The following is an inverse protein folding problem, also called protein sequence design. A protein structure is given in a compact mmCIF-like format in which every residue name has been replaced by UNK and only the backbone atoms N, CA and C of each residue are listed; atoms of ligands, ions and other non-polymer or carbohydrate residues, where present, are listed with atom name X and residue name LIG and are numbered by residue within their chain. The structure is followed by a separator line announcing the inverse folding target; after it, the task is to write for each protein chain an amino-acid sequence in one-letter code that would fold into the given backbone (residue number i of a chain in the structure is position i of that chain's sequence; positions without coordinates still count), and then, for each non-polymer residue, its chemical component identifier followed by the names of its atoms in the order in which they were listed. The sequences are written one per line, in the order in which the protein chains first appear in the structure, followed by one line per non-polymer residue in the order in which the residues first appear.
data_IF_409518975688
#
_entry.id   IF_409518975688
#
_cell.length_a   1.000
_cell.length_b   1.000
_cell.length_c   1.000
_cell.angle_alpha   90.00
_cell.angle_beta   90.00
_cell.angle_gamma   90.00
#
_symmetry.space_group_name_H-M   'P 1'
#
loop_
_entity.id
_entity.type
_entity.pdbx_description
1 polymer ?
#
# COMPACT_ATOMS: atom_id res chain seq x y z
N UNK A 1 -9.79 15.69 -5.71
CA UNK A 1 -8.73 14.91 -4.93
C UNK A 1 -8.44 13.96 -6.41
N UNK A 2 -8.82 12.97 -7.03
CA UNK A 2 -8.13 12.11 -8.02
C UNK A 2 -8.06 12.83 -9.41
N UNK A 3 -8.47 14.23 -9.20
CA UNK A 3 -8.11 14.71 -11.29
C UNK A 3 -6.76 15.20 -10.45
N UNK A 4 -6.52 16.10 -9.64
CA UNK A 4 -5.43 16.66 -9.50
C UNK A 4 -4.52 15.67 -8.93
N UNK A 5 -4.56 14.72 -8.44
CA UNK A 5 -3.27 13.53 -8.37
C UNK A 5 -3.40 12.79 -9.47
N UNK A 6 -3.82 12.97 -10.78
CA UNK A 6 -4.06 12.80 -12.60
C UNK A 6 -3.53 13.47 -12.77
N UNK A 7 -3.45 14.78 -13.03
CA UNK A 7 -2.46 16.02 -13.48
C UNK A 7 -1.48 15.99 -12.81
N UNK A 8 -0.67 15.45 -12.25
CA UNK A 8 0.56 15.51 -11.61
C UNK A 8 0.78 16.65 -10.50
N UNK A 9 -0.11 17.15 -10.01
CA UNK A 9 0.09 18.37 -9.12
C UNK A 9 0.87 18.02 -7.78
N UNK A 10 1.22 19.05 -7.19
CA UNK A 10 2.05 18.80 -6.00
C UNK A 10 0.80 18.21 -4.59
N UNK A 11 1.01 17.04 -4.63
CA UNK A 11 0.11 16.57 -2.77
C UNK A 11 0.50 16.67 -2.00
N UNK A 12 1.87 17.48 -1.02
CA UNK A 12 2.30 17.24 -0.12
C UNK A 12 1.15 18.13 0.79
N UNK A 13 0.61 19.22 0.48
CA UNK A 13 -0.26 20.32 0.80
C UNK A 13 -1.45 18.88 1.13
N UNK A 14 -1.81 18.67 0.06
CA UNK A 14 -3.10 17.75 0.70
C UNK A 14 -3.00 16.51 1.53
N UNK A 15 -1.77 15.32 1.09
CA UNK A 15 -1.82 14.57 2.55
C UNK A 15 -1.80 15.35 3.74
N UNK A 16 -0.81 17.29 4.02
CA UNK A 16 -0.48 16.91 5.06
C UNK A 16 -2.04 17.44 6.00
N UNK A 17 -2.98 18.16 5.05
CA UNK A 17 -4.24 18.72 5.58
C UNK A 17 -4.61 17.02 5.91
N UNK A 18 -4.61 15.82 5.49
CA UNK A 18 -5.48 14.64 5.84
C UNK A 18 -4.86 14.15 7.22
N UNK A 19 -3.55 14.25 7.44
CA UNK A 19 -3.41 14.26 8.57
C UNK A 19 -3.36 14.78 9.55
N UNK A 20 -3.65 15.93 9.55
CA UNK A 20 -4.12 17.58 10.39
C UNK A 20 -5.50 17.00 10.76
N UNK A 21 -6.10 16.46 9.85
CA UNK A 21 -7.63 16.19 10.33
C UNK A 21 -7.64 14.38 10.98
N UNK A 22 -6.99 13.81 10.62
CA UNK A 22 -6.76 12.63 11.41
C UNK A 22 -6.33 13.18 12.88
N UNK A 23 -5.12 13.66 13.22
CA UNK A 23 -5.00 14.39 14.75
C UNK A 23 -6.16 15.29 15.46
N UNK A 24 -6.42 15.45 14.56
CA UNK A 24 -8.02 16.23 15.31
C UNK A 24 -9.14 15.38 15.17
N UNK A 25 -9.48 13.92 14.71
CA UNK A 25 -10.65 12.83 15.25
C UNK A 25 -9.97 12.23 16.24
N UNK A 26 -8.27 11.78 16.51
CA UNK A 26 -7.86 10.97 17.61
C UNK A 26 -7.69 12.24 18.46
N UNK A 27 -7.62 13.25 18.97
CA UNK A 27 -7.70 14.19 19.85
C UNK A 27 -8.94 14.19 20.07
N UNK A 28 -9.99 14.41 19.35
CA UNK A 28 -11.38 14.39 20.07
C UNK A 28 -11.91 13.48 20.53
N UNK A 29 -11.33 11.89 20.01
CA UNK A 29 -11.99 10.65 20.52
C UNK A 29 -11.18 10.32 21.45
N UNK A 30 -10.41 10.56 21.94
CA UNK A 30 -9.76 10.00 22.98
C UNK A 30 -9.45 11.01 24.13
N UNK A 31 -9.30 12.33 23.48
CA UNK A 31 -9.21 13.86 24.64
C UNK A 31 -10.97 14.41 24.74
N UNK A 32 -11.54 13.39 26.15
CA UNK A 32 -12.69 14.14 26.75
C UNK A 32 -12.47 15.87 27.13
N UNK A 33 -14.03 16.01 27.42
CA UNK A 33 -13.87 17.70 27.98
C UNK A 33 -13.76 18.13 28.99
N UNK A 34 -13.07 17.06 29.79
CA UNK A 34 -12.59 16.94 31.31
C UNK A 34 -11.59 15.74 31.21
N UNK A 35 -10.82 16.59 32.00
CA UNK A 35 -9.17 15.66 31.86
C UNK A 35 -9.34 14.03 32.40
N UNK A 36 -10.39 14.07 33.02
CA UNK A 36 -10.27 12.65 34.30
C UNK A 36 -10.80 11.69 33.09
N UNK A 37 -11.55 11.96 32.24
CA UNK A 37 -12.07 11.48 30.68
C UNK A 37 -11.08 10.74 29.65
N UNK A 38 -10.37 11.57 29.92
CA UNK A 38 -9.04 11.42 29.01
C UNK A 38 -8.34 10.14 28.68
N UNK A 39 -8.17 8.88 27.43
CA UNK A 39 -7.97 7.86 27.19
C UNK A 39 -6.16 8.35 26.57
N UNK A 40 -5.31 9.01 27.16
CA UNK A 40 -3.87 8.68 26.81
C UNK A 40 -3.28 7.29 26.29
N UNK A 41 -3.93 6.45 26.71
CA UNK A 41 -3.35 4.88 26.33
C UNK A 41 -3.71 4.63 25.48
N UNK A 42 -5.27 4.61 24.90
CA UNK A 42 -5.93 5.19 23.18
C UNK A 42 -4.88 5.67 22.13
N UNK A 43 -4.92 7.10 22.76
CA UNK A 43 -3.97 7.98 22.35
C UNK A 43 -2.72 7.54 21.58
N UNK A 44 -1.56 6.94 22.43
CA UNK A 44 -0.02 6.45 22.26
C UNK A 44 -0.37 5.56 21.26
N UNK A 45 -1.58 4.63 21.24
CA UNK A 45 -1.42 3.27 20.85
C UNK A 45 -1.83 3.60 18.97
N UNK A 46 -3.22 4.51 19.49
CA UNK A 46 -3.03 5.25 17.69
C UNK A 46 -2.22 5.73 17.50
N UNK A 47 -1.56 6.71 17.82
CA UNK A 47 -0.42 7.21 17.02
C UNK A 47 1.10 6.23 16.80
N UNK A 48 1.05 5.49 17.38
CA UNK A 48 2.12 4.36 17.44
C UNK A 48 1.75 3.45 16.24
N UNK A 49 0.25 3.46 16.27
CA UNK A 49 -0.44 2.43 15.09
C UNK A 49 0.15 3.28 13.72
N UNK A 50 0.15 5.03 13.77
CA UNK A 50 0.87 5.89 12.64
C UNK A 50 1.70 5.96 11.66
N UNK A 51 2.69 4.99 13.29
CA UNK A 51 4.32 4.93 12.86
C UNK A 51 4.38 6.34 12.97
N UNK A 52 4.39 7.27 13.81
CA UNK A 52 4.87 8.72 14.13
C UNK A 52 5.97 8.96 14.64
N UNK A 53 7.18 9.51 13.95
CA UNK A 53 8.45 9.62 15.12
C UNK A 53 8.60 10.92 16.01
N UNK A 54 9.04 10.55 17.07
CA UNK A 54 9.31 11.81 18.07
C UNK A 54 9.27 11.08 19.68
N UNK A 55 9.62 12.22 20.54
CA UNK A 55 9.77 12.30 22.20
C UNK A 55 8.30 12.08 22.47
N UNK A 56 8.04 11.84 23.36
CA UNK A 56 6.77 11.66 23.85
C UNK A 56 5.83 11.54 23.52
N UNK A 57 5.73 10.38 22.55
CA UNK A 57 4.33 10.17 22.16
C UNK A 57 4.09 8.95 23.02
N UNK A 58 4.37 8.21 23.90
CA UNK A 58 3.62 7.72 24.86
C UNK A 58 3.25 8.02 25.85
N UNK A 59 2.09 7.19 26.55
CA UNK A 59 1.23 7.65 27.35
C UNK A 59 2.04 8.98 28.60
N UNK A 60 3.03 8.53 28.77
CA UNK A 60 3.68 8.87 29.88
C UNK A 60 4.19 10.34 29.87
N UNK A 61 4.23 10.28 28.58
CA UNK A 61 5.32 12.13 27.86
C UNK A 61 3.91 12.71 27.61
N UNK A 62 2.72 12.35 26.85
CA UNK A 62 1.32 12.73 26.57
C UNK A 62 1.08 13.18 28.14
N UNK A 63 0.84 12.44 28.91
CA UNK A 63 0.60 12.92 30.27
C UNK A 63 1.30 14.10 31.18
N UNK A 64 2.65 14.20 31.04
CA UNK A 64 3.60 15.28 30.91
C UNK A 64 2.68 16.72 30.14
N UNK A 65 2.00 17.14 29.39
CA UNK A 65 2.07 17.93 28.44
C UNK A 65 0.78 18.17 29.23
N UNK A 66 0.38 17.91 30.04
CA UNK A 66 -1.19 18.51 31.03
C UNK A 66 -2.36 19.41 30.19
N UNK A 67 -2.39 19.43 29.00
CA UNK A 67 -3.17 20.56 28.39
C UNK A 67 -3.81 20.16 27.16
N UNK A 68 -4.60 20.26 26.46
CA UNK A 68 -5.20 19.28 25.65
C UNK A 68 -4.49 20.08 24.06
N UNK A 69 -4.01 21.62 24.05
CA UNK A 69 -3.40 21.80 23.37
C UNK A 69 -1.99 22.02 22.90
N UNK A 70 -1.44 21.75 24.63
CA UNK A 70 -0.22 20.98 24.06
C UNK A 70 -0.13 19.63 23.70
N UNK A 71 -1.13 18.82 23.85
CA UNK A 71 -1.22 17.21 23.23
C UNK A 71 -1.37 17.56 21.61
N UNK A 72 -2.46 18.27 21.50
CA UNK A 72 -2.68 18.51 19.58
C UNK A 72 -0.93 19.01 18.77
N UNK A 73 -0.57 20.29 19.74
CA UNK A 73 0.39 20.86 19.07
C UNK A 73 1.66 19.77 18.68
N UNK A 74 1.80 19.19 19.88
CA UNK A 74 2.86 17.67 20.12
C UNK A 74 3.21 16.97 19.15
N UNK A 75 1.67 16.70 18.48
CA UNK A 75 1.10 15.72 17.53
C UNK A 75 1.16 16.05 15.96
N UNK A 76 1.18 17.48 16.34
CA UNK A 76 1.26 18.22 14.93
C UNK A 76 2.98 18.03 14.59
N UNK A 77 3.24 18.52 16.05
CA UNK A 77 4.62 18.36 15.40
C UNK A 77 5.58 17.55 14.71
N UNK A 78 4.80 15.91 15.79
CA UNK A 78 5.37 14.38 15.32
C UNK A 78 5.33 14.34 13.78
N UNK A 79 4.22 14.51 13.42
CA UNK A 79 3.66 14.77 11.82
C UNK A 79 4.64 15.45 10.76
N UNK A 80 5.24 16.60 11.29
CA UNK A 80 5.43 17.43 10.99
C UNK A 80 7.24 16.98 10.55
N UNK A 81 7.69 16.08 11.61
CA UNK A 81 9.24 15.70 11.87
C UNK A 81 9.10 14.61 10.96
N UNK A 82 8.04 13.62 11.35
CA UNK A 82 8.02 12.36 10.39
C UNK A 82 8.01 12.30 8.88
N UNK A 83 7.24 13.42 8.52
CA UNK A 83 7.25 14.06 6.85
C UNK A 83 8.77 14.35 6.87
N UNK A 84 9.40 15.25 7.41
CA UNK A 84 10.76 15.56 7.16
C UNK A 84 11.47 14.74 7.30
N UNK A 85 11.38 13.51 8.18
CA UNK A 85 12.66 12.57 8.01
C UNK A 85 12.34 11.51 6.75
N UNK A 86 11.48 11.33 6.42
CA UNK A 86 10.77 10.44 5.27
C UNK A 86 11.58 11.44 3.96
N UNK A 87 11.24 12.20 4.21
CA UNK A 87 11.70 12.64 2.65
C UNK A 87 13.17 13.02 2.59
N UNK A 88 14.25 13.42 3.91
CA UNK A 88 15.55 13.12 3.95
C UNK A 88 16.08 11.69 3.73
N UNK A 89 15.08 10.64 3.92
CA UNK A 89 15.38 8.96 3.60
C UNK A 89 15.25 8.74 2.74
N UNK A 90 14.16 9.19 1.61
CA UNK A 90 13.79 8.60 0.24
C UNK A 90 14.34 9.66 -0.92
N UNK A 91 14.37 11.12 -0.81
CA UNK A 91 14.55 11.45 -1.28
C UNK A 91 13.03 11.99 -1.89
N UNK A 92 12.94 14.08 -2.09
CA UNK A 92 11.68 14.69 -2.23
C UNK A 92 10.69 13.78 -3.79
N UNK A 93 11.41 13.67 -5.22
CA UNK A 93 11.09 13.04 -5.65
C UNK A 93 10.32 11.66 -5.64
N UNK A 94 11.02 10.95 -4.77
CA UNK A 94 10.27 9.47 -4.29
C UNK A 94 9.39 9.44 -3.49
N UNK A 95 9.62 10.14 -2.60
CA UNK A 95 8.66 10.96 -1.30
C UNK A 95 7.27 11.10 -2.44
N UNK A 96 7.24 11.91 -2.96
CA UNK A 96 6.02 12.42 -4.27
C UNK A 96 5.21 11.47 -4.70
N UNK A 97 5.97 10.69 -5.35
CA UNK A 97 5.28 9.12 -5.67
C UNK A 97 5.09 8.35 -5.14
N UNK A 98 5.35 7.95 -3.49
CA UNK A 98 4.94 7.59 -2.41
C UNK A 98 3.71 7.94 -2.18
N UNK A 99 3.42 9.47 -2.03
CA UNK A 99 2.26 9.90 -1.44
C UNK A 99 1.19 10.23 -2.40
N UNK A 100 1.67 10.01 -3.90
CA UNK A 100 0.58 9.94 -4.89
C UNK A 100 -0.23 8.23 -4.93
N UNK A 101 1.03 7.83 -4.84
CA UNK A 101 0.54 6.30 -4.46
C UNK A 101 -0.48 5.51 -3.45
N UNK A 102 -0.22 6.35 -2.64
CA UNK A 102 -0.88 5.88 -1.22
C UNK A 102 -2.15 6.57 -1.50
N UNK A 103 -2.33 7.79 -2.11
CA UNK A 103 -3.45 8.39 -2.48
C UNK A 103 -4.60 7.74 -2.99
N UNK A 104 -3.85 7.63 -4.31
CA UNK A 104 -4.59 7.00 -5.56
C UNK A 104 -5.31 5.53 -5.18
N UNK A 105 -4.42 5.01 -4.75
CA UNK A 105 -4.52 3.36 -4.01
C UNK A 105 -5.72 3.15 -3.19
N UNK A 106 -5.39 4.02 -2.12
CA UNK A 106 -6.77 4.45 -1.21
C UNK A 106 -8.21 4.73 -1.13
N UNK A 107 -8.19 6.02 -2.93
CA UNK A 107 -9.05 6.58 -3.12
C UNK A 107 -9.65 5.42 -4.07
N UNK A 108 -9.08 5.07 -4.71
CA UNK A 108 -9.54 3.51 -5.96
C UNK A 108 -10.08 2.33 -5.28
N UNK A 109 -9.50 2.04 -4.20
CA UNK A 109 -10.55 0.97 -3.53
C UNK A 109 -11.62 1.02 -2.90
N UNK A 110 -11.69 2.40 -1.59
CA UNK A 110 -12.88 2.85 -1.11
C UNK A 110 -13.74 3.16 -2.03
N UNK A 111 -13.28 3.80 -3.29
CA UNK A 111 -14.55 4.48 -3.79
C UNK A 111 -15.62 3.47 -4.66
N UNK A 112 -14.81 2.10 -4.77
CA UNK A 112 -15.28 0.68 -5.58
C UNK A 112 -16.46 0.17 -3.98
N UNK A 113 -15.82 0.22 -3.30
CA UNK A 113 -16.89 0.04 -2.12
C UNK A 113 -17.96 0.99 -1.67
N UNK A 114 -17.44 2.42 -1.95
CA UNK A 114 -18.87 3.01 -1.73
C UNK A 114 -19.76 3.25 -3.07
N UNK A 115 -19.58 2.95 -4.77
CA UNK A 115 -20.59 2.33 -5.37
C UNK A 115 -21.22 1.43 -5.13
N UNK A 116 -20.92 -0.07 -4.47
CA UNK A 116 -21.48 -1.01 -3.93
C UNK A 116 -22.67 -0.72 -3.14
N UNK A 117 -22.25 0.15 -2.07
CA UNK A 117 -23.19 0.71 -1.00
C UNK A 117 -24.10 1.46 -1.29
N UNK A 118 -23.98 2.32 -2.08
CA UNK A 118 -24.59 2.95 -3.16
C UNK A 118 -25.66 2.24 -4.28
N UNK A 119 -25.36 1.60 -4.30
CA UNK A 119 -26.32 0.90 -5.34
C UNK A 119 -27.27 -0.39 -4.61
N UNK A 120 -26.62 -0.96 -3.52
CA UNK A 120 -27.48 -1.50 -2.35
C UNK A 120 -28.69 -0.67 -2.06
N UNK A 121 -28.38 0.24 -1.25
CA UNK A 121 -28.71 1.41 -1.01
C UNK A 121 -30.04 1.88 -1.43
N UNK A 122 -29.68 1.99 -2.96
CA UNK A 122 -30.78 2.57 -4.28
C UNK A 122 -31.93 1.44 -4.34
N UNK A 123 -31.14 0.34 -4.41
CA UNK A 123 -32.31 -0.96 -4.80
C UNK A 123 -33.31 -0.99 -3.88
N UNK A 124 -32.77 -0.73 -2.30
CA UNK A 124 -33.64 -0.82 -1.22
C UNK A 124 -34.71 0.66 -1.11
N UNK A 125 -34.22 1.81 -1.00
CA UNK A 125 -35.11 2.94 -1.58
C UNK A 125 -36.56 3.10 -1.56
N UNK A 126 -37.04 2.47 -2.92
CA UNK A 126 -37.89 2.30 -3.38
C UNK A 126 -39.15 1.88 -2.38
N UNK A 127 -38.68 0.71 -1.13
CA UNK A 127 -39.79 0.43 -0.03
C UNK A 127 -39.60 1.34 1.10
N UNK A 128 -39.02 2.67 0.84
CA UNK A 128 -39.02 3.62 1.52
C UNK A 128 -40.42 4.91 1.48
N UNK A 129 -40.57 4.49 -0.05
CA UNK A 129 -41.99 5.52 -0.32
C UNK A 129 -43.49 5.10 -0.03
N UNK A 130 -43.19 3.75 0.38
CA UNK A 130 -44.60 3.47 1.43
C UNK A 130 -44.94 4.34 2.78
N UNK A 131 -43.99 4.86 2.93
CA UNK A 131 -44.08 6.10 4.43
C UNK A 131 -44.72 7.18 4.06
N UNK A 132 -44.58 7.53 2.94
CA UNK A 132 -45.24 8.88 2.79
C UNK A 132 -44.19 10.08 2.36
N UNK A 133 -42.79 9.93 2.39
CA UNK A 133 -41.57 10.34 2.45
C UNK A 133 -41.21 10.03 0.77
N UNK A 134 -40.50 10.94 -0.13
CA UNK A 134 -39.86 11.54 -1.02
C UNK A 134 -39.24 10.24 -1.27
N UNK A 135 -38.97 8.96 -1.78
CA UNK A 135 -37.38 8.29 -2.07
C UNK A 135 -36.41 8.60 -2.42
N UNK A 136 -36.79 9.75 -3.31
CA UNK A 136 -35.76 10.39 -4.48
C UNK A 136 -34.73 11.51 -3.17
N UNK A 137 -35.22 11.99 -2.39
CA UNK A 137 -34.92 12.88 -1.76
C UNK A 137 -34.39 12.38 -0.06
N UNK A 138 -35.08 10.95 0.50
CA UNK A 138 -34.31 10.17 1.23
C UNK A 138 -33.25 9.44 0.46
N UNK A 139 -33.36 9.19 -1.05
CA UNK A 139 -31.99 8.61 -1.46
C UNK A 139 -30.86 9.92 -1.44
N UNK A 140 -30.98 10.86 -1.71
CA UNK A 140 -29.78 11.86 -1.61
C UNK A 140 -29.61 12.29 -0.39
N UNK A 141 -30.00 12.29 0.80
CA UNK A 141 -29.76 12.80 2.09
C UNK A 141 -28.79 11.68 2.46
N UNK A 142 -29.20 10.34 2.72
CA UNK A 142 -28.33 8.99 2.77
C UNK A 142 -26.96 9.10 1.88
N UNK A 143 -26.99 9.25 0.45
CA UNK A 143 -25.90 9.15 -0.60
C UNK A 143 -25.03 9.79 -0.08
N UNK A 144 -25.34 11.37 0.46
CA UNK A 144 -24.75 12.57 0.44
C UNK A 144 -23.72 12.34 2.13
N UNK A 145 -24.52 11.52 3.49
CA UNK A 145 -23.88 10.69 4.53
C UNK A 145 -23.04 10.07 4.18
N UNK A 146 -23.13 8.51 3.87
CA UNK A 146 -22.27 7.60 2.79
C UNK A 146 -20.86 8.24 2.17
N UNK A 147 -20.92 9.55 0.98
CA UNK A 147 -20.29 10.01 0.47
C UNK A 147 -19.12 10.78 1.83
N UNK A 148 -19.62 11.18 2.90
CA UNK A 148 -19.20 12.11 3.29
C UNK A 148 -18.41 11.20 4.86
N UNK A 149 -19.29 9.97 4.91
CA UNK A 149 -18.28 9.05 5.37
C UNK A 149 -17.01 8.26 4.78
N UNK A 150 -17.38 8.43 3.66
CA UNK A 150 -16.40 7.62 2.58
C UNK A 150 -15.35 8.96 2.64
N UNK A 151 -14.70 10.18 2.47
CA UNK A 151 -14.19 10.87 2.69
C UNK A 151 -13.20 11.12 3.97
N UNK A 152 -14.11 10.27 5.30
CA UNK A 152 -13.66 10.43 6.33
C UNK A 152 -12.45 9.01 6.87
N UNK A 153 -12.67 7.70 5.58
CA UNK A 153 -12.42 7.01 5.39
C UNK A 153 -11.26 7.14 4.59
N UNK A 154 -11.46 7.79 3.28
CA UNK A 154 -9.95 8.29 2.54
C UNK A 154 -9.03 9.03 3.61
N UNK A 155 -9.28 10.07 4.27
CA UNK A 155 -8.00 10.87 5.41
C UNK A 155 -7.56 9.36 6.06
N UNK A 156 -8.51 8.43 7.10
CA UNK A 156 -7.93 7.95 8.08
C UNK A 156 -7.08 6.78 7.32
N UNK A 157 -7.46 6.30 5.97
CA UNK A 157 -6.80 5.47 5.11
C UNK A 157 -5.49 6.15 4.65
N UNK A 158 -5.48 7.28 4.51
CA UNK A 158 -4.24 7.72 3.99
C UNK A 158 -3.14 7.97 5.26
N UNK A 159 -3.53 8.46 6.37
CA UNK A 159 -2.96 8.90 7.47
C UNK A 159 -2.68 7.31 7.87
N UNK A 160 -2.85 6.17 8.25
CA UNK A 160 -2.35 4.89 8.88
C UNK A 160 -1.68 4.58 7.65
N UNK A 161 -1.86 5.06 6.56
CA UNK A 161 -0.78 3.42 5.76
C UNK A 161 0.51 4.77 5.14
N UNK A 162 0.41 6.00 5.01
CA UNK A 162 1.40 6.91 4.47
C UNK A 162 2.85 6.65 4.64
N UNK A 163 3.27 6.64 6.45
CA UNK A 163 4.60 6.05 7.11
C UNK A 163 4.66 5.00 7.28
N UNK A 164 4.14 3.91 6.69
CA UNK A 164 4.06 2.60 6.51
C UNK A 164 4.60 1.95 5.50
N UNK A 165 4.96 2.45 4.61
CA UNK A 165 5.14 2.52 3.27
C UNK A 165 6.96 1.98 3.04
N UNK A 166 7.65 1.18 2.54
CA UNK A 166 8.58 0.80 2.71
C UNK A 166 9.25 0.76 1.40
N UNK A 167 10.22 1.79 0.44
CA UNK A 167 10.71 2.12 -0.45
C UNK A 167 11.39 0.96 -0.53
N UNK A 168 11.87 -0.10 -1.16
CA UNK A 168 12.44 -1.18 -2.15
C UNK A 168 12.86 -0.50 -3.58
N UNK A 169 14.25 0.33 -3.35
CA UNK A 169 15.11 0.64 -4.35
C UNK A 169 15.61 -0.80 -5.43
N UNK A 170 14.94 -1.01 -6.55
CA UNK A 170 15.42 -2.42 -7.27
C UNK A 170 17.26 -2.31 -7.52
N UNK A 171 17.58 -3.29 -6.66
CA UNK A 171 19.56 -2.95 -7.30
C UNK A 171 19.81 -3.14 -8.29
N UNK A 172 20.46 -2.16 -9.34
CA UNK A 172 20.82 -2.92 -10.68
C UNK A 172 20.93 -4.35 -10.68
N UNK A 173 20.73 -4.97 -11.58
CA UNK A 173 21.18 -6.51 -11.77
C UNK A 173 22.76 -6.81 -12.04
N UNK A 174 23.23 -7.55 -10.72
CA UNK A 174 24.48 -7.43 -11.33
C UNK A 174 24.98 -7.89 -12.11
N UNK A 175 26.00 -7.19 -12.76
CA UNK A 175 26.58 -6.98 -14.13
C UNK A 175 27.03 -8.58 -14.27
N UNK A 176 26.10 -9.16 -15.71
CA UNK A 176 26.46 -9.87 -15.88
C UNK A 176 27.74 -10.71 -16.51
N UNK A 177 28.28 -11.80 -16.12
CA UNK A 177 29.65 -11.98 -16.21
C UNK A 177 29.91 -12.57 -17.45
N UNK A 178 30.47 -11.46 -18.25
CA UNK A 178 30.93 -12.26 -20.04
C UNK A 178 31.40 -13.75 -19.98
N UNK A 179 31.21 -14.40 -20.60
CA UNK A 179 31.95 -15.86 -20.85
C UNK A 179 33.67 -16.12 -20.75
N UNK A 180 34.13 -14.68 -21.19
CA UNK A 180 36.14 -14.52 -20.88
C UNK A 180 35.69 -14.44 -19.11
N UNK A 181 35.42 -13.88 -18.75
CA UNK A 181 35.53 -13.67 -17.20
C UNK A 181 34.93 -14.75 -16.52
N UNK A 182 34.08 -15.58 -17.01
CA UNK A 182 33.72 -16.86 -16.42
C UNK A 182 34.61 -18.01 -16.50
N UNK A 183 35.53 -18.05 -18.01
CA UNK A 183 36.55 -18.67 -17.91
C UNK A 183 37.46 -18.40 -17.06
N UNK A 184 37.99 -17.06 -17.12
CA UNK A 184 39.20 -16.30 -16.18
C UNK A 184 38.87 -17.20 -14.67
N UNK A 185 37.94 -17.49 -13.97
CA UNK A 185 37.62 -17.43 -12.58
C UNK A 185 38.31 -19.12 -12.68
N UNK A 186 37.64 -20.07 -13.95
CA UNK A 186 37.73 -21.48 -13.78
C UNK A 186 39.05 -21.49 -13.36
N UNK A 187 40.08 -21.14 -14.28
CA UNK A 187 41.89 -21.49 -14.57
C UNK A 187 42.23 -20.64 -13.22
N UNK A 188 41.62 -20.02 -12.39
CA UNK A 188 42.39 -19.24 -11.16
C UNK A 188 42.57 -20.44 -9.61
N UNK A 189 40.94 -20.94 -9.82
CA UNK A 189 41.14 -22.25 -9.05
C UNK A 189 41.36 -23.83 -8.80
N UNK A 190 41.77 -23.83 -10.07
CA UNK A 190 42.91 -24.71 -10.49
C UNK A 190 44.24 -25.14 -10.09
N UNK A 191 44.87 -23.59 -9.51
CA UNK A 191 46.08 -23.84 -9.06
C UNK A 191 46.83 -24.07 -7.49
N UNK A 192 45.66 -24.58 -6.46
CA UNK A 192 45.88 -24.21 -5.23
C UNK A 192 45.57 -25.90 -4.67
N UNK A 193 45.32 -27.03 -5.45
CA UNK A 193 45.04 -28.42 -4.71
C UNK A 193 46.46 -29.17 -5.32
N UNK A 194 47.56 -28.98 -4.50
CA UNK A 194 48.34 -29.85 -4.99
C UNK A 194 49.68 -29.66 -4.51
N UNK A 195 49.94 -30.53 -2.96
CA UNK A 195 51.32 -31.03 -2.53
C UNK A 195 50.91 -31.62 -1.32
N UNK A 196 51.14 -32.88 -1.12
CA UNK A 196 51.31 -33.57 -0.15
C UNK A 196 51.25 -33.11 1.40
N UNK A 197 50.54 -34.98 1.37
CA UNK A 197 51.21 -36.05 2.84
C UNK A 197 50.38 -37.04 2.84
N UNK A 198 50.76 -38.15 2.68
CA UNK A 198 49.95 -39.64 3.13
C UNK A 198 50.62 -40.01 4.72
N UNK A 199 50.09 -40.36 6.00
CA UNK A 199 50.47 -40.99 6.81
C UNK A 199 49.01 -41.60 7.60
N UNK A 200 49.15 -42.69 7.59
CA UNK A 200 48.89 -43.91 8.79
C UNK A 200 47.06 -44.53 9.50
N UNK A 201 46.46 -45.03 9.15
CA UNK A 201 45.79 -46.02 10.23
C UNK A 201 45.68 -45.48 11.74
N UNK A 202 44.14 -46.38 12.53
CA UNK A 202 44.14 -46.27 13.64
C UNK A 202 42.67 -47.19 13.81
N UNK A 203 42.05 -48.33 13.72
CA UNK A 203 40.86 -48.97 14.22
C UNK A 203 40.41 -48.44 15.54
N UNK A 204 38.51 -48.79 15.57
CA UNK A 204 38.23 -49.79 15.50
C UNK A 204 37.05 -49.88 16.00
N UNK A 205 36.25 -51.29 15.97
CA UNK A 205 35.07 -51.49 16.39
C UNK A 205 33.53 -50.44 16.51
N UNK A 206 32.44 -51.46 15.65
CA UNK A 206 31.90 -52.65 15.62
C UNK A 206 30.27 -52.35 15.74
N UNK A 207 29.45 -52.78 14.75
CA UNK A 207 28.99 -53.83 14.40
C UNK A 207 27.83 -54.05 13.56
N UNK A 208 27.58 -55.44 12.96
CA UNK A 208 27.37 -55.74 11.52
C UNK A 208 25.68 -56.23 12.06
N UNK A 209 25.00 -56.84 10.70
CA UNK A 209 24.09 -56.60 9.83
C UNK A 209 22.70 -56.53 9.76
N UNK A 210 21.77 -56.14 8.33
CA UNK A 210 20.82 -57.11 7.72
C UNK A 210 19.86 -57.46 7.75
N UNK A 211 18.97 -57.48 6.91
CA UNK A 211 17.23 -55.92 6.40
C UNK A 211 16.09 -57.30 6.34
N UNK A 212 15.14 -57.16 4.84
CA UNK A 212 14.64 -55.58 4.62
C UNK A 212 13.06 -55.91 4.11
N UNK A 213 12.46 -54.75 4.02
CA UNK A 213 11.00 -54.86 3.82
C UNK A 213 10.29 -53.50 3.20
N UNK A 214 10.44 -53.10 1.85
CA UNK A 214 9.01 -52.77 0.55
C UNK A 214 8.38 -51.58 1.28
N UNK A 215 8.02 -50.71 0.81
CA UNK A 215 6.55 -50.02 0.24
C UNK A 215 6.98 -48.87 0.95
N UNK A 216 6.75 -47.28 -0.11
CA UNK A 216 6.10 -46.87 -0.98
C UNK A 216 4.57 -46.32 -0.64
N UNK A 217 4.55 -44.87 -0.68
CA UNK A 217 3.91 -44.15 -0.35
C UNK A 217 3.59 -42.95 -0.22
N UNK A 218 3.57 -41.72 -1.27
CA UNK A 218 3.43 -40.57 -1.17
C UNK A 218 2.67 -40.00 -0.68
N UNK A 219 2.83 -38.46 0.32
CA UNK A 219 1.41 -37.70 1.12
C UNK A 219 2.00 -36.85 0.99
N UNK A 220 0.52 -36.22 0.04
CA UNK A 220 -0.15 -34.70 0.14
C UNK A 220 -1.42 -35.20 0.95
N UNK A 221 -1.70 -34.68 1.73
CA UNK A 221 -2.71 -33.16 1.37
C UNK A 221 -2.35 -32.12 2.32
N UNK A 222 -2.39 -30.88 1.78
CA UNK A 222 -3.59 -30.03 1.66
C UNK A 222 -4.98 -29.58 2.65
N UNK A 223 -4.64 -28.44 2.93
CA UNK A 223 -5.84 -27.71 3.30
C UNK A 223 -6.38 -27.65 4.82
N UNK A 224 -6.18 -26.55 5.47
CA UNK A 224 -7.10 -25.85 6.31
C UNK A 224 -6.67 -24.16 6.76
N UNK A 225 -7.31 -23.47 6.72
CA UNK A 225 -7.05 -22.52 7.78
C UNK A 225 -6.76 -20.68 6.62
N UNK A 226 -7.36 -20.40 5.43
CA UNK A 226 -8.17 -18.91 5.56
C UNK A 226 -8.27 -18.61 6.12
N UNK A 227 -8.13 -17.54 7.41
CA UNK A 227 -8.40 -16.34 8.20
C UNK A 227 -7.82 -14.99 7.28
N UNK A 228 -8.17 -14.03 7.21
CA UNK A 228 -7.66 -13.28 6.43
C UNK A 228 -6.66 -12.19 7.27
N UNK A 229 -5.44 -11.66 6.72
CA UNK A 229 -4.50 -10.97 6.83
C UNK A 229 -3.91 -10.34 5.81
N UNK A 230 -4.19 -8.95 5.75
CA UNK A 230 -3.84 -8.05 4.32
C UNK A 230 -2.25 -7.90 4.35
N UNK A 231 -1.51 -8.09 3.28
CA UNK A 231 -0.35 -8.04 3.35
C UNK A 231 0.05 -6.68 3.05
N UNK A 232 1.54 -6.03 3.88
CA UNK A 232 1.68 -4.57 3.45
C UNK A 232 2.55 -4.80 2.08
N UNK A 233 2.03 -4.07 1.39
CA UNK A 233 2.24 -3.72 -0.28
C UNK A 233 3.93 -3.67 -0.49
N UNK A 234 4.45 -3.97 -0.91
CA UNK A 234 5.93 -3.45 -1.44
C UNK A 234 5.68 -2.93 -2.80
N UNK A 235 6.44 -1.38 -2.78
CA UNK A 235 6.20 -0.91 -4.31
C UNK A 235 7.31 -0.65 -4.56
N UNK A 236 7.63 -1.30 -5.67
CA UNK A 236 8.48 -1.48 -7.13
C UNK A 236 8.60 -0.13 -8.03
N UNK A 237 9.67 0.61 -7.64
CA UNK A 237 9.59 1.67 -8.89
C UNK A 237 10.96 1.92 -9.72
N UNK A 238 10.57 1.93 -10.90
CA UNK A 238 11.65 1.46 -12.19
C UNK A 238 12.15 2.93 -12.54
N UNK A 239 13.55 3.02 -12.24
CA UNK A 239 13.84 4.73 -12.77
C UNK A 239 14.73 4.35 -13.57
N UNK A 240 14.09 4.93 -14.75
CA UNK A 240 14.60 5.06 -16.21
C UNK A 240 15.05 6.35 -16.25
N UNK A 241 16.02 6.95 -16.77
CA UNK A 241 16.52 8.28 -16.80
C UNK A 241 16.25 8.50 -18.35
N UNK A 242 15.27 9.18 -18.73
CA UNK A 242 14.82 9.74 -20.08
C UNK A 242 14.68 11.15 -19.70
N UNK A 243 15.65 11.80 -20.56
CA UNK A 243 15.51 13.45 -20.44
C UNK A 243 14.21 13.94 -21.53
N UNK A 244 13.38 14.61 -21.16
CA UNK A 244 12.07 14.84 -21.45
C UNK A 244 11.69 16.32 -22.20
N UNK A 245 12.18 16.36 -23.57
CA UNK A 245 12.11 17.65 -24.54
C UNK A 245 10.81 18.38 -23.76
N UNK A 246 10.54 19.44 -24.36
CA UNK A 246 9.45 20.14 -23.88
C UNK A 246 8.33 20.23 -25.12
N UNK A 247 7.25 19.08 -24.66
CA UNK A 247 6.40 19.15 -25.07
C UNK A 247 5.41 20.52 -25.39
N UNK A 248 4.88 20.54 -26.25
CA UNK A 248 3.80 21.94 -26.54
C UNK A 248 2.61 21.09 -26.46
N UNK A 249 1.64 21.91 -25.73
CA UNK A 249 0.18 21.78 -25.55
C UNK A 249 -0.63 21.32 -26.75
N UNK A 250 -0.94 19.96 -26.72
CA UNK A 250 -1.81 19.26 -27.52
C UNK A 250 -2.94 18.93 -27.72
N UNK A 251 -4.08 19.74 -28.22
CA UNK A 251 -5.82 18.91 -27.92
C UNK A 251 -5.73 17.79 -27.86
N UNK A 252 -7.20 17.32 -26.83
CA UNK A 252 -7.08 16.44 -26.80
C UNK A 252 -7.72 14.99 -27.97
N UNK A 253 -7.47 14.06 -28.03
CA UNK A 253 -7.84 13.39 -29.30
C UNK A 253 -9.31 13.05 -28.84
N UNK A 254 -10.03 13.35 -29.89
CA UNK A 254 -11.38 12.91 -30.00
C UNK A 254 -11.42 10.94 -30.22
N UNK A 255 -11.80 10.64 -29.24
CA UNK A 255 -12.23 8.79 -29.90
C UNK A 255 -12.80 8.21 -30.85
N UNK A 256 -12.18 7.55 -32.02
CA UNK A 256 -13.06 7.63 -32.73
C UNK A 256 -14.64 6.29 -32.57
N UNK A 257 -16.02 7.02 -32.58
CA UNK A 257 -17.03 6.01 -32.15
C UNK A 257 -16.68 4.96 -32.99
N UNK A 258 -16.23 3.73 -32.62
CA UNK A 258 -16.66 2.38 -33.69
C UNK A 258 -18.01 1.67 -33.59
N UNK A 259 -18.44 2.08 -35.44
CA UNK A 259 -19.69 1.40 -35.54
C UNK A 259 -19.93 0.32 -35.12
N UNK A 260 -21.40 -0.17 -34.39
CA UNK A 260 -22.01 -1.21 -34.44
C UNK A 260 -21.83 -2.29 -35.10
N UNK A 261 -21.27 -2.06 -36.54
CA UNK A 261 -20.89 -3.27 -37.44
C UNK A 261 -18.91 -3.38 -38.11
N UNK A 262 -18.56 -2.17 -37.53
CA UNK A 262 -17.07 -2.20 -37.43
C UNK A 262 -15.96 -3.50 -37.02
N UNK A 263 -15.20 -3.73 -37.78
CA UNK A 263 -13.94 -3.99 -37.27
C UNK A 263 -14.04 -4.26 -35.61
N UNK A 264 -14.36 -5.53 -34.71
CA UNK A 264 -13.41 -5.41 -33.08
C UNK A 264 -12.18 -4.99 -33.07
N UNK A 265 -12.17 -3.72 -32.34
CA UNK A 265 -10.43 -3.01 -32.34
C UNK A 265 -9.72 -4.20 -31.12
N UNK A 266 -10.15 -5.88 -30.49
CA UNK A 266 -9.49 -6.37 -29.85
C UNK A 266 -8.91 -7.41 -31.13
N UNK A 267 -8.82 -7.17 -32.58
CA UNK A 267 -8.34 -7.91 -33.45
C UNK A 267 -9.06 -9.26 -33.44
N UNK A 268 -9.97 -9.68 -33.16
CA UNK A 268 -10.57 -10.74 -33.49
C UNK A 268 -11.20 -11.02 -34.94
N UNK A 269 -11.06 -10.45 -36.09
CA UNK A 269 -11.98 -10.35 -36.88
C UNK A 269 -13.04 -10.11 -37.01
N UNK A 270 -13.66 -10.44 -35.79
CA UNK A 270 -15.40 -10.13 -35.63
C UNK A 270 -15.69 -8.75 -35.56
N UNK A 271 -17.25 -8.85 -36.56
CA UNK A 271 -17.54 -6.96 -36.25
C UNK A 271 -18.13 -7.10 -34.76
N UNK A 272 -18.29 -5.63 -34.32
CA UNK A 272 -17.99 -5.15 -32.79
C UNK A 272 -19.02 -5.38 -32.00
N UNK A 273 -20.40 -6.18 -32.58
CA UNK A 273 -21.72 -6.31 -32.12
C UNK A 273 -21.87 -7.99 -31.79
N UNK A 274 -20.80 -8.58 -32.41
CA UNK A 274 -20.46 -9.94 -32.31
C UNK A 274 -19.26 -9.84 -31.16
N UNK A 275 -18.91 -9.03 -31.04
CA UNK A 275 -17.23 -9.45 -30.21
C UNK A 275 -17.64 -8.55 -28.19
N UNK A 276 -17.22 -7.44 -28.82
CA UNK A 276 -17.08 -6.59 -27.19
C UNK A 276 -18.44 -5.56 -27.41
N UNK A 277 -19.71 -5.70 -28.19
CA UNK A 277 -20.57 -4.81 -28.73
C UNK A 277 -22.03 -5.75 -28.66
N UNK A 278 -21.58 -6.50 -27.31
CA UNK A 278 -22.92 -7.50 -26.50
C UNK A 278 -23.26 -6.46 -25.37
#
# INVERSE_FOLDING_TARGET
ERDKVLNNEDLTETVRLFLDDEIDTLVETHLGPIVEEWDLEGLANAVDTMNLVGDHLDADGLADLTTRDAIDQRLRQAVDDTIAQREEEHGADTWALVERMVLLRTIDSLWVEHLTELDDFRRGVGLRGYGGTDPLNEFKREAFKLYEELRGFIRHGVASTIFRVTVQRQQPPPPMLSPAQIAAMRSNGAQSSGDGHAAHAGHSHGATPVPPGLGGGAAAPLLSGLTGGGRPGTVRLQRGDEELAPVASAAKPAVPKVGRNDPCYCGSGLKFKKCHGR
#
